data_IF_324551219970
#
_entry.id   IF_324551219970
#
_cell.length_a   1.000
_cell.length_b   1.000
_cell.length_c   1.000
_cell.angle_alpha   90.00
_cell.angle_beta   90.00
_cell.angle_gamma   90.00
#
_symmetry.space_group_name_H-M   'P 1'
#
loop_
_entity.id
_entity.type
_entity.pdbx_description
1 polymer ?
#
# COMPACT_ATOMS: atom_id res chain seq x y z
N UNK A 1 37.84 -57.66 16.15
CA UNK A 1 36.73 -56.25 16.14
C UNK A 1 37.12 -55.35 15.14
N UNK A 2 37.35 -54.93 14.12
CA UNK A 2 37.58 -53.92 13.55
C UNK A 2 36.52 -52.99 12.93
N UNK A 3 36.45 -51.74 13.80
CA UNK A 3 35.56 -51.15 13.37
C UNK A 3 35.18 -50.22 12.11
N UNK A 4 34.72 -50.59 11.05
CA UNK A 4 34.42 -49.79 9.69
C UNK A 4 33.93 -48.34 10.29
N UNK A 5 34.49 -47.21 9.69
CA UNK A 5 34.20 -45.83 9.55
C UNK A 5 33.74 -45.35 8.39
N UNK A 6 32.07 -45.53 8.54
CA UNK A 6 31.43 -45.11 7.46
C UNK A 6 31.54 -43.59 7.65
N UNK A 7 32.19 -43.39 6.20
CA UNK A 7 32.10 -41.99 5.29
C UNK A 7 30.96 -41.07 4.68
N UNK A 8 30.38 -40.11 5.33
CA UNK A 8 29.05 -40.06 4.83
C UNK A 8 29.41 -39.39 3.24
N UNK A 9 28.92 -39.93 2.47
CA UNK A 9 28.25 -40.21 1.27
C UNK A 9 27.94 -38.15 0.93
N UNK A 10 28.80 -37.37 0.08
CA UNK A 10 28.15 -36.32 -0.25
C UNK A 10 26.81 -36.43 -1.58
N UNK A 11 26.10 -36.65 -1.20
CA UNK A 11 25.23 -36.24 -2.40
C UNK A 11 25.12 -34.84 -2.33
N UNK A 12 25.44 -34.61 -3.06
CA UNK A 12 25.03 -33.09 -4.06
C UNK A 12 23.66 -33.24 -4.39
N UNK A 13 23.21 -32.20 -4.43
CA UNK A 13 21.59 -32.10 -5.18
C UNK A 13 21.52 -32.82 -6.67
N UNK A 14 20.89 -33.76 -6.36
CA UNK A 14 20.57 -34.42 -7.82
C UNK A 14 19.43 -33.73 -8.52
N UNK A 15 20.26 -33.36 -9.32
CA UNK A 15 19.60 -32.85 -11.10
C UNK A 15 18.18 -33.49 -11.06
N UNK A 16 17.41 -33.42 -11.25
CA UNK A 16 15.78 -34.29 -11.20
C UNK A 16 16.08 -34.10 -12.73
N UNK A 17 16.35 -35.31 -13.47
CA UNK A 17 16.32 -35.81 -14.99
C UNK A 17 14.84 -34.65 -15.41
N UNK A 18 15.36 -34.10 -15.85
CA UNK A 18 14.21 -33.35 -16.82
C UNK A 18 13.31 -34.54 -17.79
N UNK A 19 12.03 -34.19 -17.69
CA UNK A 19 10.89 -35.01 -18.17
C UNK A 19 11.24 -34.33 -19.67
N UNK A 20 10.82 -35.44 -20.61
CA UNK A 20 11.14 -35.52 -21.79
C UNK A 20 9.93 -34.45 -22.27
N UNK A 21 10.31 -33.64 -23.37
CA UNK A 21 8.82 -32.52 -23.66
C UNK A 21 8.54 -31.26 -22.71
N UNK A 22 9.70 -31.09 -21.49
CA UNK A 22 9.39 -29.21 -21.20
C UNK A 22 9.91 -28.56 -22.32
N UNK A 23 9.13 -27.50 -22.53
CA UNK A 23 9.69 -26.16 -23.86
C UNK A 23 10.89 -25.54 -22.95
N UNK A 24 11.55 -24.65 -23.99
CA UNK A 24 12.74 -24.45 -23.83
C UNK A 24 12.29 -23.20 -22.40
N UNK A 25 11.56 -22.40 -22.50
CA UNK A 25 11.70 -21.46 -21.80
C UNK A 25 11.19 -21.62 -20.37
N UNK A 26 10.24 -22.46 -20.03
CA UNK A 26 9.84 -23.04 -18.77
C UNK A 26 11.02 -24.08 -18.04
N UNK A 27 11.98 -24.23 -18.95
CA UNK A 27 13.28 -25.06 -17.88
C UNK A 27 13.46 -23.69 -17.68
N UNK A 28 14.26 -22.65 -18.36
CA UNK A 28 15.25 -21.55 -18.05
C UNK A 28 14.42 -20.94 -16.78
N UNK A 29 12.61 -20.80 -16.91
CA UNK A 29 12.34 -19.91 -15.75
C UNK A 29 12.46 -21.01 -14.18
N UNK A 30 11.97 -22.26 -14.38
CA UNK A 30 12.51 -23.43 -13.44
C UNK A 30 13.64 -23.07 -12.67
N UNK A 31 14.84 -22.83 -13.07
CA UNK A 31 16.07 -22.61 -12.73
C UNK A 31 16.10 -21.23 -11.41
N UNK A 32 15.43 -20.09 -12.14
CA UNK A 32 14.98 -19.00 -11.13
C UNK A 32 14.02 -19.45 -9.98
N UNK A 33 13.27 -20.08 -10.28
CA UNK A 33 12.04 -20.13 -9.63
C UNK A 33 12.17 -21.26 -8.42
N UNK A 34 13.43 -22.19 -8.55
CA UNK A 34 14.05 -23.43 -7.53
C UNK A 34 14.43 -22.35 -6.72
N UNK A 35 14.68 -21.42 -6.32
CA UNK A 35 16.00 -20.19 -5.60
C UNK A 35 15.19 -19.43 -4.60
N UNK A 36 14.19 -18.55 -5.81
CA UNK A 36 13.48 -17.42 -5.40
C UNK A 36 12.16 -17.44 -5.01
N UNK A 37 11.58 -18.63 -5.30
CA UNK A 37 10.07 -19.25 -5.39
C UNK A 37 8.84 -18.35 -6.15
N UNK A 38 9.76 -17.49 -7.15
CA UNK A 38 8.96 -16.86 -7.87
C UNK A 38 9.52 -17.42 -9.60
N UNK A 39 8.00 -17.14 -10.26
CA UNK A 39 8.38 -17.83 -11.61
C UNK A 39 8.19 -16.73 -12.26
N UNK A 40 9.36 -16.55 -13.13
CA UNK A 40 9.30 -15.69 -14.41
C UNK A 40 8.52 -15.59 -15.61
N UNK A 41 7.76 -15.59 -16.03
CA UNK A 41 7.19 -15.83 -17.54
C UNK A 41 6.82 -14.55 -18.55
N UNK A 42 8.00 -13.76 -17.98
CA UNK A 42 7.96 -12.25 -18.87
C UNK A 42 8.82 -12.62 -19.84
N UNK A 43 7.71 -12.06 -20.84
CA UNK A 43 8.12 -11.92 -22.29
C UNK A 43 7.83 -13.19 -23.06
N UNK A 44 7.66 -14.23 -22.31
CA UNK A 44 6.83 -15.05 -23.20
C UNK A 44 5.33 -14.85 -23.64
N UNK A 45 5.84 -15.55 -25.30
CA UNK A 45 4.82 -14.59 -26.02
C UNK A 45 3.65 -15.12 -25.63
N UNK A 46 2.96 -16.49 -25.42
CA UNK A 46 1.84 -17.06 -25.25
C UNK A 46 2.17 -18.75 -24.23
N UNK A 47 2.45 -18.11 -23.28
CA UNK A 47 2.99 -19.23 -22.35
C UNK A 47 1.85 -20.31 -22.39
N UNK A 48 1.73 -21.86 -22.12
CA UNK A 48 0.67 -22.27 -21.96
C UNK A 48 1.03 -22.78 -20.28
N UNK A 49 0.09 -22.54 -19.86
CA UNK A 49 -0.07 -22.04 -18.28
C UNK A 49 -0.21 -23.35 -17.37
N UNK A 50 -0.74 -24.32 -18.27
CA UNK A 50 -1.04 -25.58 -18.15
C UNK A 50 0.18 -27.03 -17.50
N UNK A 51 1.14 -26.03 -18.27
CA UNK A 51 2.66 -27.06 -17.46
C UNK A 51 2.83 -26.43 -16.82
N UNK A 52 2.14 -25.25 -15.74
CA UNK A 52 2.74 -24.83 -14.52
C UNK A 52 1.51 -25.24 -13.38
N UNK A 53 2.10 -26.83 -13.10
CA UNK A 53 1.40 -27.12 -11.62
C UNK A 53 1.84 -26.52 -10.69
N UNK A 54 0.48 -27.00 -9.89
CA UNK A 54 0.41 -26.45 -8.39
C UNK A 54 1.71 -26.64 -7.92
N UNK A 55 2.11 -25.88 -7.28
CA UNK A 55 2.91 -25.32 -6.72
C UNK A 55 3.04 -24.61 -5.10
N UNK A 56 3.37 -25.38 -3.91
CA UNK A 56 3.44 -24.84 -2.67
C UNK A 56 3.84 -23.54 -2.47
N UNK A 57 5.43 -24.00 -3.23
CA UNK A 57 6.71 -22.98 -3.41
C UNK A 57 6.72 -21.57 -3.82
N UNK A 58 5.56 -21.89 -4.63
CA UNK A 58 5.13 -20.07 -5.63
C UNK A 58 5.00 -19.14 -4.82
N UNK A 59 5.61 -17.73 -5.20
CA UNK A 59 4.85 -16.72 -4.04
C UNK A 59 4.66 -15.69 -4.87
N UNK A 60 5.34 -15.75 -6.18
CA UNK A 60 5.13 -14.65 -7.11
C UNK A 60 5.23 -15.45 -8.38
N UNK A 61 4.24 -15.00 -9.03
CA UNK A 61 4.28 -15.14 -10.54
C UNK A 61 3.90 -13.69 -11.58
N UNK A 62 5.25 -13.87 -12.54
CA UNK A 62 5.02 -12.83 -13.73
C UNK A 62 4.94 -12.95 -14.65
N UNK A 63 3.79 -12.64 -15.50
CA UNK A 63 3.23 -12.38 -16.60
C UNK A 63 3.01 -11.47 -17.48
N UNK A 64 3.75 -10.79 -16.97
CA UNK A 64 4.37 -9.47 -17.69
C UNK A 64 4.79 -9.35 -19.25
N UNK A 65 3.94 -8.67 -20.51
CA UNK A 65 4.13 -8.84 -21.52
C UNK A 65 4.12 -9.77 -22.19
N UNK A 66 3.22 -10.93 -22.08
CA UNK A 66 2.81 -12.11 -22.45
C UNK A 66 1.35 -11.63 -23.33
N UNK A 67 1.15 -12.29 -24.05
CA UNK A 67 -0.17 -12.21 -25.19
C UNK A 67 -1.43 -13.14 -24.60
N UNK A 68 -1.58 -13.47 -22.96
CA UNK A 68 -2.45 -14.08 -22.67
C UNK A 68 -3.56 -13.30 -22.32
N UNK A 69 -4.79 -13.56 -22.58
CA UNK A 69 -6.24 -13.08 -22.79
C UNK A 69 -6.64 -13.39 -21.29
N UNK A 70 -6.69 -14.71 -20.08
CA UNK A 70 -6.91 -15.22 -18.92
C UNK A 70 -5.92 -15.94 -18.61
N UNK A 71 -6.27 -16.02 -17.47
CA UNK A 71 -5.22 -17.40 -16.38
C UNK A 71 -5.66 -18.91 -16.93
N UNK A 72 -6.69 -18.81 -17.81
CA UNK A 72 -6.72 -19.70 -18.35
C UNK A 72 -5.99 -21.56 -18.32
N UNK A 73 -6.23 -22.64 -17.97
CA UNK A 73 -5.46 -23.92 -18.06
C UNK A 73 -3.67 -23.63 -16.55
N UNK A 74 -4.02 -22.39 -15.98
CA UNK A 74 -2.86 -22.14 -14.47
C UNK A 74 -3.51 -22.87 -13.48
N UNK A 75 -2.74 -24.28 -13.09
CA UNK A 75 -3.45 -24.78 -11.92
C UNK A 75 -3.14 -23.88 -10.41
N UNK A 76 -4.25 -24.21 -9.44
CA UNK A 76 -4.48 -23.40 -8.30
C UNK A 76 -3.20 -23.75 -7.81
N UNK A 77 -2.53 -22.07 -7.39
CA UNK A 77 -1.32 -21.62 -6.71
C UNK A 77 -1.50 -21.38 -4.94
N UNK A 78 -1.63 -22.37 -3.94
CA UNK A 78 -2.37 -22.18 -2.39
C UNK A 78 -1.62 -20.89 -1.74
N UNK A 79 0.05 -20.44 -2.11
CA UNK A 79 0.70 -19.50 -1.47
C UNK A 79 1.25 -18.34 -2.29
N UNK A 80 0.96 -18.31 -3.42
CA UNK A 80 0.88 -16.97 -4.57
C UNK A 80 0.64 -16.04 -3.51
N UNK A 81 1.25 -14.84 -3.80
CA UNK A 81 0.87 -13.65 -2.81
C UNK A 81 0.93 -12.55 -3.98
N UNK A 82 1.92 -12.85 -5.33
CA UNK A 82 2.01 -11.45 -6.20
C UNK A 82 1.69 -12.15 -7.30
N UNK A 83 0.39 -11.19 -8.37
CA UNK A 83 0.84 -11.69 -9.84
C UNK A 83 0.91 -10.44 -10.01
N UNK A 84 1.99 -10.21 -10.95
CA UNK A 84 2.31 -9.02 -11.94
C UNK A 84 2.17 -9.67 -13.36
N UNK A 85 1.06 -8.87 -14.31
CA UNK A 85 0.67 -9.03 -15.46
C UNK A 85 0.71 -7.80 -16.54
N UNK A 86 1.70 -6.76 -15.79
CA UNK A 86 1.80 -5.43 -16.59
C UNK A 86 1.95 -5.73 -17.61
N UNK A 87 1.42 -4.59 -19.03
CA UNK A 87 1.42 -4.96 -20.41
C UNK A 87 1.40 -6.24 -21.29
N UNK A 88 0.77 -7.21 -20.64
CA UNK A 88 -0.08 -8.19 -21.18
C UNK A 88 -1.53 -8.31 -21.78
N UNK A 89 -1.60 -9.38 -21.92
CA UNK A 89 -3.12 -8.56 -22.84
C UNK A 89 -4.58 -9.28 -22.05
N UNK A 90 -4.08 -9.62 -20.97
CA UNK A 90 -5.51 -10.41 -19.74
C UNK A 90 -6.48 -8.95 -20.14
N UNK A 91 -7.66 -9.56 -20.39
CA UNK A 91 -8.88 -8.87 -20.77
C UNK A 91 -10.01 -9.33 -19.94
N UNK A 92 -9.92 -10.27 -19.21
CA UNK A 92 -10.61 -11.23 -18.25
C UNK A 92 -10.17 -12.17 -16.67
N UNK A 93 -11.27 -12.25 -16.23
CA UNK A 93 -11.15 -12.79 -14.61
C UNK A 93 -10.97 -14.17 -15.14
N UNK A 94 -10.96 -14.70 -16.47
CA UNK A 94 -11.15 -16.38 -16.16
C UNK A 94 -10.15 -16.82 -15.36
N UNK A 95 -10.45 -18.00 -14.72
CA UNK A 95 -8.98 -18.99 -14.23
C UNK A 95 -8.71 -17.74 -13.18
N UNK A 96 -9.39 -17.05 -12.73
CA UNK A 96 -8.53 -15.96 -11.43
C UNK A 96 -8.39 -16.51 -10.57
N UNK A 97 -9.33 -17.61 -10.04
CA UNK A 97 -8.95 -18.62 -8.95
C UNK A 97 -8.18 -19.18 -8.64
N UNK A 98 -7.36 -19.59 -9.92
CA UNK A 98 -5.77 -19.90 -9.73
C UNK A 98 -5.02 -19.54 -8.89
N UNK A 99 -5.63 -17.95 -8.78
CA UNK A 99 -4.47 -17.15 -8.00
C UNK A 99 -5.12 -16.39 -6.75
N UNK A 100 -6.27 -16.99 -6.18
CA UNK A 100 -7.12 -16.01 -5.06
C UNK A 100 -6.52 -16.09 -3.74
N UNK A 101 -5.35 -16.53 -3.41
CA UNK A 101 -4.30 -15.59 -2.58
C UNK A 101 -3.41 -14.80 -2.80
N UNK A 102 -3.29 -14.39 -4.01
CA UNK A 102 -2.92 -13.46 -4.12
C UNK A 102 -3.02 -11.82 -3.71
N UNK A 103 -2.29 -11.07 -2.62
CA UNK A 103 -3.02 -9.94 -2.31
C UNK A 103 -1.96 -8.31 -2.66
N UNK A 104 -1.40 -9.00 -3.84
CA UNK A 104 -0.53 -7.56 -4.61
C UNK A 104 -0.78 -8.55 -5.96
N UNK A 105 -1.61 -7.40 -6.87
CA UNK A 105 -1.79 -7.50 -8.64
C UNK A 105 -1.34 -6.09 -9.06
N UNK A 106 -0.64 -6.27 -10.22
CA UNK A 106 -0.33 -5.51 -11.14
C UNK A 106 -0.58 -5.78 -12.64
N UNK A 107 -1.70 -4.62 -12.82
CA UNK A 107 -2.48 -4.84 -14.10
C UNK A 107 -2.33 -3.53 -14.93
N UNK A 108 -1.17 -3.17 -14.64
CA UNK A 108 -1.12 -1.96 -15.39
C UNK A 108 -0.75 -2.03 -17.45
N UNK A 109 -1.22 -1.37 -17.75
CA UNK A 109 -1.26 -1.21 -19.39
C UNK A 109 -2.01 -3.01 -19.99
N UNK A 110 -3.03 -3.25 -19.46
CA UNK A 110 -3.68 -4.37 -20.10
C UNK A 110 -5.19 -3.49 -20.11
N UNK A 111 -6.44 -4.98 -21.27
CA UNK A 111 -6.95 -4.26 -21.37
C UNK A 111 -8.28 -4.62 -20.22
N UNK A 112 -7.89 -5.34 -19.63
CA UNK A 112 -8.84 -5.65 -18.25
C UNK A 112 -8.70 -4.43 -17.24
N UNK A 113 -7.17 -3.91 -17.30
CA UNK A 113 -7.49 -2.76 -16.00
C UNK A 113 -8.34 -1.23 -17.45
N UNK A 114 -8.52 -1.70 -18.19
CA UNK A 114 -9.26 -0.18 -19.03
C UNK A 114 -10.79 -0.35 -18.32
N UNK A 115 -11.44 -1.31 -18.23
CA UNK A 115 -12.54 -1.61 -17.97
C UNK A 115 -12.95 -0.80 -16.37
N UNK A 116 -13.97 0.23 -16.11
CA UNK A 116 -14.19 0.93 -14.82
C UNK A 116 -13.89 0.35 -13.92
N UNK A 117 -14.58 -1.47 -13.58
CA UNK A 117 -15.27 -2.18 -12.91
C UNK A 117 -13.84 -2.89 -12.32
N UNK A 118 -13.26 -3.40 -13.43
CA UNK A 118 -12.26 -4.74 -12.59
C UNK A 118 -12.15 -4.28 -11.65
N UNK A 119 -11.74 -3.11 -10.79
CA UNK A 119 -11.30 -3.33 -8.92
C UNK A 119 -12.66 -4.11 -8.52
N UNK A 120 -13.71 -4.27 -8.43
CA UNK A 120 -14.97 -4.84 -7.85
C UNK A 120 -14.51 -6.05 -8.75
N UNK A 121 -14.31 -6.49 -9.26
CA UNK A 121 -13.95 -7.58 -10.03
C UNK A 121 -12.78 -8.72 -9.58
N UNK A 122 -11.80 -7.76 -9.34
CA UNK A 122 -10.47 -8.35 -8.41
C UNK A 122 -10.85 -8.18 -6.93
N UNK A 123 -11.81 -7.93 -6.40
CA UNK A 123 -11.91 -7.76 -5.05
C UNK A 123 -12.62 -8.81 -4.68
N UNK A 124 -13.71 -9.41 -5.57
CA UNK A 124 -14.52 -10.83 -5.89
C UNK A 124 -13.77 -11.96 -6.01
N UNK A 125 -12.58 -11.95 -6.39
CA UNK A 125 -11.98 -12.87 -6.86
C UNK A 125 -10.64 -13.21 -5.76
N UNK A 126 -10.48 -12.09 -4.91
CA UNK A 126 -9.39 -12.30 -3.86
C UNK A 126 -9.85 -12.68 -2.20
N UNK A 127 -9.48 -13.52 -2.03
CA UNK A 127 -9.42 -14.40 -0.67
C UNK A 127 -9.31 -13.15 0.68
N UNK A 128 -8.49 -12.21 0.01
CA UNK A 128 -8.49 -11.34 1.54
C UNK A 128 -8.73 -9.90 1.10
N UNK A 129 -9.41 -9.10 2.03
CA UNK A 129 -10.02 -7.69 2.22
C UNK A 129 -8.67 -6.66 2.33
N UNK A 130 -7.09 -6.72 1.94
CA UNK A 130 -6.86 -5.94 1.99
C UNK A 130 -5.49 -6.51 0.94
N UNK A 131 -6.06 -5.83 -0.12
CA UNK A 131 -5.55 -6.24 -2.07
C UNK A 131 -4.81 -4.87 -2.02
N UNK A 132 -3.18 -4.77 -2.60
CA UNK A 132 -2.88 -3.58 -3.53
C UNK A 132 -3.05 -3.95 -4.70
N UNK A 133 -3.13 -2.74 -5.62
CA UNK A 133 -3.36 -2.88 -6.57
C UNK A 133 -2.66 -1.93 -7.57
N UNK A 134 -1.66 -2.22 -8.61
CA UNK A 134 -0.56 -0.89 -8.93
C UNK A 134 0.50 -0.56 -8.00
N UNK A 135 0.45 -0.72 -6.65
CA UNK A 135 1.29 -0.51 -5.66
C UNK A 135 0.44 0.30 -4.88
N UNK A 136 -0.89 0.47 -4.85
CA UNK A 136 -1.77 1.55 -4.08
C UNK A 136 -2.92 0.62 -3.63
N UNK A 137 -3.06 0.86 -2.48
CA UNK A 137 -4.19 0.46 -1.58
C UNK A 137 -5.36 1.00 -2.24
N UNK A 138 -6.41 -0.36 -1.86
CA UNK A 138 -7.82 0.43 -2.44
C UNK A 138 -8.54 1.13 -1.77
N UNK A 139 -9.02 1.79 -1.88
CA UNK A 139 -10.34 2.78 -1.02
C UNK A 139 -10.87 1.91 -0.53
N UNK A 140 -11.69 2.07 0.69
CA UNK A 140 -13.13 1.49 1.08
C UNK A 140 -14.69 1.52 0.21
N UNK A 141 -14.69 2.41 -0.53
CA UNK A 141 -15.69 2.72 -1.77
C UNK A 141 -15.74 1.07 -2.36
N UNK A 142 -14.52 0.61 -3.16
CA UNK A 142 -14.21 -0.36 -3.95
C UNK A 142 -15.03 -1.46 -3.12
N UNK A 143 -14.64 -1.97 -1.79
CA UNK A 143 -15.13 -3.13 -0.95
C UNK A 143 -16.84 -2.78 -0.76
N UNK A 144 -17.02 -1.74 -0.14
CA UNK A 144 -18.89 -1.55 0.09
C UNK A 144 -19.10 -2.19 -1.80
N UNK A 145 -18.97 -1.36 -3.00
CA UNK A 145 -19.13 -1.70 -4.17
C UNK A 145 -19.26 -3.52 -4.05
N UNK A 146 -18.09 -4.21 -3.73
CA UNK A 146 -17.96 -5.63 -4.36
C UNK A 146 -19.01 -6.25 -3.36
N UNK A 147 -19.44 -5.70 -2.42
CA UNK A 147 -20.20 -6.36 -1.09
C UNK A 147 -21.73 -6.73 -1.64
N UNK A 148 -22.03 -5.60 -2.51
CA UNK A 148 -23.09 -5.54 -3.05
C UNK A 148 -23.60 -6.99 -3.69
N UNK A 149 -22.83 -7.39 -4.50
CA UNK A 149 -22.53 -8.65 -5.34
C UNK A 149 -22.38 -10.42 -4.41
N UNK A 150 -23.07 -11.06 -5.27
CA UNK A 150 -23.95 -12.54 -4.36
C UNK A 150 -22.77 -13.24 -4.36
N UNK A 151 -22.37 -14.17 -3.32
CA UNK A 151 -21.37 -14.68 -3.46
C UNK A 151 -20.51 -15.92 -4.45
N UNK A 152 -21.87 -16.49 -5.19
CA UNK A 152 -21.79 -17.41 -6.35
C UNK A 152 -20.88 -16.24 -7.62
N UNK A 153 -20.91 -14.75 -7.21
CA UNK A 153 -20.11 -13.94 -8.72
C UNK A 153 -19.02 -14.50 -9.11
N UNK A 154 -18.21 -14.69 -7.65
CA UNK A 154 -16.72 -15.65 -7.66
C UNK A 154 -16.47 -16.42 -8.78
N UNK A 155 -17.64 -17.09 -8.96
CA UNK A 155 -17.75 -18.51 -9.75
C UNK A 155 -17.97 -18.19 -11.43
N UNK A 156 -19.04 -17.09 -11.19
CA UNK A 156 -19.19 -16.67 -12.62
C UNK A 156 -17.86 -15.63 -13.24
N UNK A 157 -17.42 -14.77 -12.87
CA UNK A 157 -16.27 -14.18 -13.01
C UNK A 157 -14.87 -15.20 -13.85
N UNK A 158 -14.53 -16.44 -12.48
CA UNK A 158 -13.65 -17.36 -12.89
C UNK A 158 -14.57 -18.13 -14.40
N UNK A 159 -15.43 -18.09 -14.68
CA UNK A 159 -15.50 -18.92 -15.77
C UNK A 159 -15.68 -17.75 -16.89
N UNK A 160 -15.25 -16.59 -16.49
CA UNK A 160 -14.97 -15.27 -17.65
C UNK A 160 -16.03 -14.48 -18.12
N UNK A 161 -17.90 -14.58 -17.43
CA UNK A 161 -18.24 -13.32 -17.10
C UNK A 161 -17.54 -12.32 -16.85
N UNK A 162 -18.16 -11.06 -17.78
CA UNK A 162 -18.40 -10.04 -17.71
C UNK A 162 -18.77 -9.01 -16.83
N UNK A 163 -17.65 -8.54 -15.69
CA UNK A 163 -18.89 -7.49 -15.01
C UNK A 163 -19.77 -6.44 -15.32
N UNK A 164 -20.53 -6.12 -14.58
CA UNK A 164 -21.46 -5.19 -15.05
C UNK A 164 -21.71 -4.59 -13.43
N UNK A 165 -21.70 -2.79 -13.66
CA UNK A 165 -22.11 -2.37 -12.58
C UNK A 165 -22.87 -1.55 -12.79
N UNK A 166 -24.10 -1.15 -12.19
CA UNK A 166 -24.14 -1.36 -11.03
C UNK A 166 -24.80 -3.18 -11.02
N UNK A 167 -24.59 -3.51 -9.49
CA UNK A 167 -25.14 -5.42 -9.80
C UNK A 167 -26.78 -5.91 -11.20
N UNK A 168 -26.29 -7.11 -11.65
CA UNK A 168 -27.42 -7.06 -12.21
C UNK A 168 -28.53 -7.52 -11.42
N UNK A 169 -29.61 -7.75 -11.78
CA UNK A 169 -31.15 -7.99 -10.90
C UNK A 169 -30.72 -9.98 -10.99
N UNK A 170 -31.28 -10.05 -9.30
CA UNK A 170 -31.16 -11.71 -9.65
C UNK A 170 -31.71 -12.46 -10.64
N UNK A 171 -32.81 -12.29 -11.38
CA UNK A 171 -33.58 -12.51 -12.97
C UNK A 171 -32.10 -12.63 -13.78
N UNK A 172 -31.77 -11.93 -13.75
CA UNK A 172 -30.79 -11.48 -15.25
C UNK A 172 -29.36 -12.97 -14.52
N UNK A 173 -29.18 -12.63 -13.23
CA UNK A 173 -28.28 -13.30 -12.66
C UNK A 173 -27.98 -15.00 -12.25
N UNK A 174 -29.58 -15.46 -12.81
CA UNK A 174 -30.27 -16.26 -12.43
C UNK A 174 -30.09 -17.35 -14.17
N UNK A 175 -29.97 -16.52 -15.25
CA UNK A 175 -30.07 -16.44 -16.57
C UNK A 175 -28.66 -16.84 -16.90
N UNK A 176 -27.49 -15.71 -16.55
CA UNK A 176 -26.24 -15.83 -16.19
C UNK A 176 -25.73 -16.95 -16.03
N UNK A 177 -25.66 -17.59 -14.73
CA UNK A 177 -25.63 -18.50 -13.68
C UNK A 177 -25.84 -20.15 -14.93
N UNK A 178 -27.04 -20.03 -15.66
CA UNK A 178 -27.27 -21.10 -16.42
C UNK A 178 -26.15 -21.29 -17.63
N UNK A 179 -26.12 -20.04 -18.36
CA UNK A 179 -25.53 -19.75 -19.46
C UNK A 179 -23.45 -20.35 -19.06
N UNK A 180 -23.24 -19.93 -18.16
CA UNK A 180 -21.89 -19.97 -17.28
C UNK A 180 -21.85 -21.51 -16.29
N UNK A 181 -22.82 -22.39 -16.48
CA UNK A 181 -22.93 -23.49 -15.57
C UNK A 181 -22.44 -23.36 -14.49
N UNK A 182 -22.84 -21.93 -13.58
CA UNK A 182 -22.51 -21.69 -12.40
C UNK A 182 -24.04 -22.39 -11.44
N UNK A 183 -24.11 -22.71 -10.26
CA UNK A 183 -24.93 -23.04 -9.39
C UNK A 183 -25.48 -21.32 -8.97
N UNK A 184 -26.19 -21.03 -9.09
CA UNK A 184 -27.38 -20.36 -8.80
C UNK A 184 -27.47 -20.78 -6.59
N UNK A 185 -27.37 -19.79 -6.15
CA UNK A 185 -27.15 -19.66 -4.76
C UNK A 185 -28.22 -18.56 -4.45
N UNK A 186 -29.45 -19.22 -4.20
CA UNK A 186 -30.13 -17.59 -3.23
C UNK A 186 -29.76 -16.99 -1.90
N UNK A 187 -28.89 -16.61 -2.18
CA UNK A 187 -28.23 -15.52 -1.04
C UNK A 187 -29.35 -15.00 -0.46
N UNK A 188 -29.72 -15.02 0.72
CA UNK A 188 -30.61 -13.70 1.56
C UNK A 188 -30.03 -12.27 1.14
N UNK A 189 -30.51 -11.71 0.43
CA UNK A 189 -29.69 -10.08 0.24
C UNK A 189 -28.85 -9.24 0.80
N UNK A 190 -27.56 -9.82 0.34
CA UNK A 190 -26.69 -8.52 1.13
C UNK A 190 -26.99 -7.08 1.14
N UNK A 191 -28.08 -6.80 1.99
CA UNK A 191 -28.56 -5.70 2.97
C UNK A 191 -29.53 -4.67 1.75
N UNK A 192 -30.51 -5.44 1.94
CA UNK A 192 -31.65 -4.48 0.91
C UNK A 192 -31.94 -3.51 1.75
N UNK A 193 -30.59 -2.44 1.88
CA UNK A 193 -30.81 -1.30 1.07
C UNK A 193 -30.07 -0.57 0.14
N UNK A 194 -31.05 -0.81 -1.32
CA UNK A 194 -31.35 0.45 -2.04
C UNK A 194 -31.57 1.60 -1.37
N UNK A 195 -30.88 2.13 -0.56
CA UNK A 195 -30.96 3.94 -0.51
C UNK A 195 -30.25 3.75 -2.46
N UNK A 196 -30.89 4.69 -2.99
CA UNK A 196 -31.24 5.38 -4.27
C UNK A 196 -29.21 6.11 -4.32
N UNK A 197 -28.63 5.80 -4.15
CA UNK A 197 -27.44 6.49 -4.49
C UNK A 197 -27.70 6.77 -5.95
N UNK A 198 -27.65 8.09 -5.71
CA UNK A 198 -28.27 9.19 -6.54
C UNK A 198 -27.17 9.29 -7.56
N UNK A 199 -27.05 8.70 -8.98
CA UNK A 199 -26.11 9.18 -10.11
C UNK A 199 -25.49 10.50 -9.65
N UNK A 200 -24.56 10.69 -9.06
CA UNK A 200 -23.57 11.48 -8.70
C UNK A 200 -22.69 11.48 -9.80
N UNK A 201 -22.37 11.41 -11.06
CA UNK A 201 -21.65 11.14 -12.20
C UNK A 201 -20.40 12.22 -12.32
N UNK A 202 -20.15 12.87 -10.85
CA UNK A 202 -19.51 13.88 -11.09
C UNK A 202 -17.93 13.15 -9.86
N UNK A 203 -17.76 11.82 -9.42
CA UNK A 203 -16.75 11.66 -8.61
C UNK A 203 -15.66 11.24 -9.13
N UNK A 204 -15.57 10.77 -10.80
CA UNK A 204 -14.64 10.78 -11.15
C UNK A 204 -13.90 11.99 -11.93
N UNK A 205 -14.14 13.28 -11.18
CA UNK A 205 -12.87 14.59 -11.10
C UNK A 205 -12.84 14.81 -9.87
N UNK A 206 -12.51 14.38 -8.41
CA UNK A 206 -11.81 15.24 -7.36
C UNK A 206 -10.85 14.07 -6.45
N UNK A 207 -9.80 13.84 -6.99
CA UNK A 207 -8.38 13.52 -6.32
C UNK A 207 -7.37 14.95 -6.20
N UNK A 208 -7.51 15.95 -6.89
CA UNK A 208 -6.59 16.56 -7.57
C UNK A 208 -7.77 18.28 -6.58
N UNK A 209 -9.26 17.93 -6.47
CA UNK A 209 -9.54 19.46 -5.52
C UNK A 209 -9.21 19.12 -3.98
N UNK A 210 -9.21 17.44 -3.33
CA UNK A 210 -9.28 17.35 -2.06
C UNK A 210 -7.90 17.53 -1.71
N UNK A 211 -6.84 17.87 -2.10
CA UNK A 211 -5.48 18.32 -1.66
C UNK A 211 -5.27 19.24 -0.92
N UNK A 212 -6.33 20.25 -1.16
CA UNK A 212 -5.49 21.45 -0.68
C UNK A 212 -6.89 21.25 0.96
N UNK A 213 -7.99 20.74 0.73
CA UNK A 213 -8.61 20.78 1.70
C UNK A 213 -8.11 19.87 2.78
N UNK A 214 -7.50 18.70 2.29
CA UNK A 214 -6.57 17.88 3.24
C UNK A 214 -5.12 18.51 3.55
N UNK A 215 -4.79 19.50 3.16
CA UNK A 215 -3.59 20.44 3.73
C UNK A 215 -3.90 21.24 4.90
N UNK A 216 -5.25 21.81 4.41
CA UNK A 216 -5.83 22.77 5.47
C UNK A 216 -6.50 22.16 6.93
N UNK A 217 -6.94 20.74 7.02
CA UNK A 217 -7.46 20.12 7.94
C UNK A 217 -6.04 19.56 8.89
N UNK A 218 -5.20 19.15 7.98
CA UNK A 218 -3.78 19.10 8.53
C UNK A 218 -2.66 19.62 9.29
N UNK A 219 -2.62 21.18 9.00
CA UNK A 219 -2.28 22.28 9.32
C UNK A 219 -3.31 22.86 10.76
N UNK A 220 -4.85 22.59 10.28
CA UNK A 220 -5.47 22.96 11.72
C UNK A 220 -5.30 22.01 12.98
N UNK A 221 -5.24 21.10 12.49
CA UNK A 221 -4.94 19.85 13.43
C UNK A 221 -2.93 20.15 14.17
N UNK A 222 -2.50 20.40 13.08
CA UNK A 222 -0.98 20.66 13.68
C UNK A 222 -0.84 21.68 14.24
N UNK A 223 -1.73 22.93 14.01
CA UNK A 223 -1.52 24.09 14.84
C UNK A 223 -2.77 23.97 15.82
N UNK A 224 -3.52 23.11 16.25
CA UNK A 224 -4.04 22.86 17.53
C UNK A 224 -3.04 22.41 18.50
N UNK A 225 -2.74 20.71 17.43
CA UNK A 225 -1.47 19.87 19.04
C UNK A 225 -0.23 20.80 19.25
N UNK A 226 0.58 21.89 18.19
CA UNK A 226 1.20 22.83 18.62
C UNK A 226 0.49 23.86 20.06
N UNK A 227 -0.16 24.32 19.78
CA UNK A 227 -1.63 24.73 20.86
C UNK A 227 -1.27 24.09 22.11
N UNK A 228 -1.90 23.18 22.01
CA UNK A 228 -1.77 21.91 23.09
C UNK A 228 -1.04 21.45 23.89
N UNK A 229 0.80 21.61 23.10
CA UNK A 229 1.78 20.84 23.85
C UNK A 229 2.52 22.38 24.11
N UNK A 230 1.76 23.52 23.79
CA UNK A 230 2.32 24.89 24.21
C UNK A 230 1.47 25.36 25.75
N UNK A 231 0.23 24.93 25.68
CA UNK A 231 -0.16 24.87 27.04
C UNK A 231 0.43 23.68 27.74
N UNK A 232 0.32 22.16 27.50
CA UNK A 232 0.70 21.12 28.53
C UNK A 232 2.44 21.74 28.94
N UNK A 233 3.36 22.27 27.96
CA UNK A 233 4.08 22.79 28.46
C UNK A 233 4.76 24.05 29.32
N UNK A 234 3.81 24.64 29.46
CA UNK A 234 3.75 26.40 29.90
C UNK A 234 4.61 27.23 28.89
N UNK A 235 4.58 26.78 27.91
CA UNK A 235 5.75 27.82 26.63
C UNK A 235 5.42 29.08 26.56
N UNK A 236 3.58 29.30 26.32
CA UNK A 236 3.33 30.58 26.09
C UNK A 236 2.29 31.46 27.12
N UNK A 237 2.43 30.69 28.13
CA UNK A 237 1.75 32.21 29.07
C UNK A 237 2.72 32.94 29.83
N UNK A 238 4.05 33.15 28.96
CA UNK A 238 5.23 34.43 29.52
C UNK A 238 4.33 36.09 28.83
N UNK A 239 3.13 36.38 29.20
CA UNK A 239 3.06 37.98 28.65
C UNK A 239 4.77 38.34 28.92
N UNK A 240 4.95 39.28 27.37
CA UNK A 240 6.05 40.22 27.18
C UNK A 240 6.44 40.62 28.28
N UNK A 241 5.65 41.21 29.09
CA UNK A 241 5.62 41.75 30.62
C UNK A 241 6.24 40.78 31.74
N UNK A 242 5.82 40.10 31.75
CA UNK A 242 6.46 39.00 33.18
C UNK A 242 7.55 38.60 33.00
N UNK A 243 8.33 38.14 31.77
CA UNK A 243 9.67 38.09 30.99
C UNK A 243 10.15 39.04 30.77
N UNK A 244 10.09 40.15 30.87
CA UNK A 244 10.81 41.64 30.78
C UNK A 244 11.00 41.43 32.83
N UNK A 245 9.85 41.42 33.15
CA UNK A 245 9.94 41.99 34.49
C UNK A 245 10.99 41.11 35.67
N UNK A 246 11.10 40.00 34.64
CA UNK A 246 12.28 38.41 35.62
C UNK A 246 13.47 38.94 35.27
N UNK A 247 13.45 39.30 34.15
CA UNK A 247 15.20 39.70 32.94
C UNK A 247 15.55 40.59 34.29
N UNK A 248 14.90 41.38 34.33
CA UNK A 248 14.90 42.85 35.15
C UNK A 248 15.67 42.76 36.45
N UNK A 249 14.57 41.68 37.21
CA UNK A 249 15.19 41.54 38.82
C UNK A 249 16.42 40.56 38.58
N UNK A 250 16.23 39.97 37.73
CA UNK A 250 18.00 38.66 37.45
C UNK A 250 19.01 39.46 37.28
N UNK A 251 19.02 41.00 36.10
CA UNK A 251 20.36 41.66 36.19
C UNK A 251 20.10 42.81 37.07
N UNK A 252 19.07 43.13 37.80
CA UNK A 252 19.43 43.87 39.09
C UNK A 252 20.02 43.41 40.02
N UNK A 253 19.47 41.98 40.65
CA UNK A 253 20.05 41.59 41.68
C UNK A 253 21.10 40.90 41.26
N UNK A 254 21.78 39.99 40.12
CA UNK A 254 23.33 39.65 40.17
C UNK A 254 24.14 40.30 39.73
N UNK A 255 23.64 40.91 38.84
CA UNK A 255 25.17 41.85 38.49
C UNK A 255 24.92 43.79 38.50
N UNK A 256 23.99 43.66 39.19
CA UNK A 256 24.23 45.55 39.46
C UNK A 256 23.65 46.44 38.57
N UNK A 257 23.10 45.94 37.56
CA UNK A 257 22.50 46.72 36.62
C UNK A 257 21.59 47.73 36.96
N UNK A 258 21.50 49.05 36.89
CA UNK A 258 20.43 50.18 37.69
C UNK A 258 19.45 50.63 36.28
N UNK A 259 18.43 50.27 36.19
CA UNK A 259 17.32 50.33 34.80
C UNK A 259 16.38 51.56 35.65
N UNK A 260 16.47 52.62 34.52
CA UNK A 260 16.02 54.38 34.50
C UNK A 260 14.55 53.94 34.57
N UNK A 261 13.89 55.07 35.40
CA UNK A 261 12.21 54.34 35.10
C UNK A 261 11.79 55.26 34.14
N UNK A 262 12.28 56.62 33.29
CA UNK A 262 12.39 57.67 32.21
C UNK A 262 12.30 57.66 31.26
N UNK A 263 12.94 55.97 31.15
CA UNK A 263 13.23 55.87 29.73
C UNK A 263 12.86 54.33 28.90
N UNK A 264 12.79 53.85 27.77
CA UNK A 264 12.15 52.66 26.82
C UNK A 264 12.75 51.20 27.28
N UNK A 265 11.73 50.77 28.26
CA UNK A 265 13.05 49.95 29.24
C UNK A 265 13.31 48.86 28.56
N UNK A 266 12.27 48.15 27.09
CA UNK A 266 13.29 47.50 26.16
C UNK A 266 14.45 47.52 25.81
N UNK A 267 14.45 48.98 25.46
CA UNK A 267 16.26 48.87 24.93
C UNK A 267 17.17 48.94 25.33
N UNK A 268 17.11 49.56 27.00
CA UNK A 268 17.79 49.08 28.33
C UNK A 268 17.85 47.96 28.95
N UNK A 269 17.35 47.16 28.41
CA UNK A 269 17.11 45.20 28.72
C UNK A 269 18.16 44.84 27.37
N UNK A 270 17.72 45.08 26.26
CA UNK A 270 18.79 44.55 25.24
C UNK A 270 20.07 44.91 25.15
N UNK A 271 20.33 46.45 25.87
CA UNK A 271 22.03 47.16 25.41
C UNK A 271 22.51 46.29 26.82
N UNK A 272 22.00 46.33 27.89
CA UNK A 272 22.39 45.36 29.14
C UNK A 272 23.00 43.67 28.73
N UNK A 273 21.76 43.44 27.97
CA UNK A 273 22.15 41.55 27.86
C UNK A 273 23.47 41.99 26.70
N UNK A 274 23.42 42.89 25.91
CA UNK A 274 24.51 42.69 24.74
C UNK A 274 25.63 43.11 25.33
N UNK A 275 26.08 43.92 26.44
CA UNK A 275 27.39 44.35 27.43
C UNK A 275 27.16 43.02 27.82
N UNK A 276 26.42 42.11 28.01
CA UNK A 276 26.89 40.74 29.18
C UNK A 276 27.43 39.93 28.10
N UNK A 277 27.04 39.71 26.67
CA UNK A 277 27.28 38.71 26.06
C UNK A 277 28.87 39.09 25.29
N UNK A 278 28.70 40.19 25.32
CA UNK A 278 30.45 40.79 25.34
C UNK A 278 31.48 40.98 26.03
N UNK A 279 30.73 41.03 27.22
CA UNK A 279 32.31 40.65 28.42
C UNK A 279 32.35 39.01 28.37
N UNK A 280 31.19 38.02 28.22
CA UNK A 280 31.77 36.81 28.05
C UNK A 280 32.40 36.26 27.54
N UNK A 281 32.42 37.02 26.10
CA UNK A 281 33.12 36.66 25.05
C UNK A 281 34.64 36.96 25.04
N UNK A 282 34.74 37.80 25.60
CA UNK A 282 36.44 38.79 26.02
C UNK A 282 37.05 37.47 27.13
N UNK A 283 36.09 37.29 28.12
CA UNK A 283 36.73 36.60 28.98
C UNK A 283 36.78 34.89 28.72
N UNK A 284 36.12 34.84 27.59
CA UNK A 284 36.58 33.39 27.08
C UNK A 284 38.35 33.67 26.18
N UNK A 285 38.21 34.58 25.23
CA UNK A 285 39.34 34.51 24.22
C UNK A 285 40.70 35.05 25.50
N UNK A 286 40.61 35.57 26.62
CA UNK A 286 41.40 36.01 27.68
C UNK A 286 42.28 34.35 28.51
N UNK A 287 41.01 33.97 28.72
CA UNK A 287 41.43 32.04 29.25
C UNK A 287 42.09 31.66 27.89
N UNK A 288 41.84 31.74 26.80
CA UNK A 288 42.41 30.73 25.76
C UNK A 288 43.62 30.92 25.86
N UNK A 289 44.02 32.55 25.72
CA UNK A 289 45.37 32.73 25.65
C UNK A 289 46.68 32.54 26.53
N UNK A 290 45.82 31.99 27.77
CA UNK A 290 46.65 32.14 29.00
C UNK A 290 46.69 30.20 29.83
N UNK A 291 46.09 29.61 28.60
CA UNK A 291 46.85 28.50 28.53
C UNK A 291 47.10 27.62 27.36
#
# INVERSE_FOLDING_TARGET
MKRERLTPSKSGPRYAISAPNKPHWLQKCELGFLKTGRLNLSSVSIPDLSLVKSRSTLKELNISRCKLESLEGLAYQPNIAVLNADHSHISSFKNFASVSHATIYSLKNTPLAQDPNYLIGLLLMAEDDKIIVNGKHLSSMWYRKADTYPSFTRDLLNNGWSLEYPCPKSEILREICREFNVTYIEDDDPASDTEQFGDNQNEEEEESGNFLDKIDRLMNKHNEMISQASRDFELLDMSDVRFAEEIINMLETQKHYVFQNDGDLELQVVTAVRALCMHRAQTRESKQASS
#
